data_IF_022633592707
#
_entry.id   IF_022633592707
#
_cell.length_a   1.000
_cell.length_b   1.000
_cell.length_c   1.000
_cell.angle_alpha   90.00
_cell.angle_beta   90.00
_cell.angle_gamma   90.00
#
_symmetry.space_group_name_H-M   'P 1'
#
loop_
_entity.id
_entity.type
_entity.pdbx_description
1 polymer ?
#
# COMPACT_ATOMS: atom_id res chain seq x y z
N UNK A 1 -28.79 30.42 -16.97
CA UNK A 1 -29.00 29.98 -18.26
C UNK A 1 -27.59 30.08 -19.34
N UNK A 2 -27.36 28.94 -20.09
CA UNK A 2 -26.52 29.16 -21.18
C UNK A 2 -27.36 28.66 -22.48
N UNK A 3 -26.80 29.98 -23.22
CA UNK A 3 -27.55 29.87 -24.11
C UNK A 3 -26.68 29.93 -25.34
N UNK A 4 -26.78 29.31 -26.96
CA UNK A 4 -26.54 29.00 -28.09
C UNK A 4 -25.54 27.79 -27.88
N UNK A 5 -25.70 26.72 -27.56
CA UNK A 5 -24.48 25.89 -27.69
C UNK A 5 -24.48 25.13 -28.66
N UNK A 6 -24.04 25.42 -29.45
CA UNK A 6 -23.36 24.78 -31.14
C UNK A 6 -23.10 22.90 -30.75
N UNK A 7 -22.85 22.65 -30.31
CA UNK A 7 -22.63 21.11 -30.00
C UNK A 7 -23.82 19.97 -29.76
N UNK A 8 -25.40 20.83 -29.26
CA UNK A 8 -26.15 19.85 -29.55
C UNK A 8 -27.13 19.62 -30.63
N UNK A 9 -27.52 18.23 -30.20
CA UNK A 9 -28.45 18.58 -31.41
C UNK A 9 -30.23 19.23 -31.19
N UNK A 10 -30.62 19.71 -31.86
CA UNK A 10 -32.17 20.65 -32.04
C UNK A 10 -33.27 19.81 -30.89
N UNK A 11 -33.49 20.35 -29.57
CA UNK A 11 -34.32 19.68 -29.00
C UNK A 11 -33.67 19.13 -27.49
N UNK A 12 -32.25 19.64 -27.12
CA UNK A 12 -32.28 19.07 -25.66
C UNK A 12 -32.02 20.10 -25.17
N UNK A 13 -32.60 20.13 -23.75
CA UNK A 13 -32.17 21.29 -22.95
C UNK A 13 -31.20 21.23 -22.05
N UNK A 14 -29.75 21.87 -22.02
CA UNK A 14 -28.90 21.63 -21.03
C UNK A 14 -29.24 22.65 -19.54
N UNK A 15 -28.95 21.54 -18.55
CA UNK A 15 -28.86 22.53 -17.17
C UNK A 15 -27.67 22.72 -16.92
N UNK A 16 -27.78 23.62 -15.90
CA UNK A 16 -26.18 24.16 -15.16
C UNK A 16 -26.55 23.50 -14.23
N UNK A 17 -24.83 22.51 -14.32
CA UNK A 17 -24.99 21.83 -12.78
C UNK A 17 -24.29 20.41 -13.44
N UNK A 18 -23.72 19.55 -12.12
CA UNK A 18 -22.92 18.24 -12.15
C UNK A 18 -23.67 17.15 -12.93
N UNK A 19 -23.68 16.59 -13.98
CA UNK A 19 -24.64 15.00 -14.23
C UNK A 19 -24.58 14.42 -13.08
N UNK A 20 -25.70 14.13 -12.79
CA UNK A 20 -26.13 12.74 -11.29
C UNK A 20 -25.75 11.69 -11.82
N UNK A 21 -24.15 10.95 -12.20
CA UNK A 21 -24.61 9.82 -12.33
C UNK A 21 -24.31 8.85 -11.26
N UNK A 22 -25.41 8.23 -10.42
CA UNK A 22 -26.10 7.51 -9.87
C UNK A 22 -25.26 6.34 -10.14
N UNK A 23 -24.13 5.68 -9.63
CA UNK A 23 -23.00 4.97 -9.76
C UNK A 23 -22.92 4.59 -8.04
N UNK A 24 -24.07 3.65 -7.60
CA UNK A 24 -24.49 3.45 -6.00
C UNK A 24 -23.72 1.79 -6.47
N UNK A 25 -23.71 1.12 -7.25
CA UNK A 25 -23.35 -0.04 -7.41
C UNK A 25 -21.43 -0.09 -7.77
N UNK A 26 -20.97 0.94 -8.36
CA UNK A 26 -19.20 0.92 -7.92
C UNK A 26 -19.03 1.35 -6.83
N UNK A 27 -19.95 2.48 -6.30
CA UNK A 27 -19.34 2.76 -4.61
C UNK A 27 -19.54 1.79 -3.83
N UNK A 28 -20.24 0.80 -3.64
CA UNK A 28 -20.87 -0.25 -2.80
C UNK A 28 -19.67 -1.11 -3.15
N UNK A 29 -19.12 -1.53 -4.36
CA UNK A 29 -18.23 -2.22 -4.85
C UNK A 29 -16.53 -1.63 -4.43
N UNK A 30 -16.71 -0.77 -4.74
CA UNK A 30 -15.69 0.43 -3.50
C UNK A 30 -15.46 -0.03 -2.12
N UNK A 31 -16.78 0.10 -1.67
CA UNK A 31 -16.39 0.20 -0.23
C UNK A 31 -16.12 -1.52 0.27
N UNK A 32 -16.97 -2.11 -0.24
CA UNK A 32 -16.56 -3.75 0.09
C UNK A 32 -15.30 -4.30 -0.11
N UNK A 33 -14.32 -3.71 -1.42
CA UNK A 33 -13.36 -3.99 -1.72
C UNK A 33 -12.25 -4.01 -0.67
N UNK A 34 -12.45 -2.13 -0.04
CA UNK A 34 -11.79 -1.35 0.82
C UNK A 34 -11.66 -2.16 2.19
N UNK A 35 -12.83 -2.84 2.28
CA UNK A 35 -13.40 -3.19 3.61
C UNK A 35 -12.72 -4.50 3.75
N UNK A 36 -12.61 -5.36 2.90
CA UNK A 36 -11.65 -6.92 2.66
C UNK A 36 -10.22 -6.81 2.63
N UNK A 37 -9.66 -5.20 1.92
CA UNK A 37 -8.47 -5.60 2.36
C UNK A 37 -7.99 -5.02 3.66
N UNK A 38 -8.49 -4.20 4.13
CA UNK A 38 -8.34 -3.31 5.08
C UNK A 38 -8.38 -4.48 6.43
N UNK A 39 -9.33 -5.25 6.32
CA UNK A 39 -9.81 -6.33 7.38
C UNK A 39 -8.79 -7.41 7.36
N UNK A 40 -8.00 -7.98 6.32
CA UNK A 40 -7.16 -9.01 6.14
C UNK A 40 -5.63 -8.16 6.27
N UNK A 41 -5.59 -7.13 6.29
CA UNK A 41 -4.26 -6.17 6.73
C UNK A 41 -4.20 -5.87 8.31
N UNK A 42 -5.50 -5.91 8.79
CA UNK A 42 -5.31 -6.02 10.57
C UNK A 42 -4.91 -7.24 11.07
N UNK A 43 -5.94 -8.31 10.39
CA UNK A 43 -5.56 -9.25 11.00
C UNK A 43 -4.10 -9.90 10.99
N UNK A 44 -2.82 -9.92 9.59
CA UNK A 44 -1.91 -9.80 9.74
C UNK A 44 -0.66 -9.04 10.46
N UNK A 45 -1.18 -7.39 10.69
CA UNK A 45 -0.69 -6.72 12.01
C UNK A 45 -0.51 -6.85 12.92
N UNK A 46 -1.60 -7.94 13.56
CA UNK A 46 -1.52 -8.04 14.87
C UNK A 46 -0.52 -9.22 15.47
N UNK A 47 -0.48 -9.92 14.44
CA UNK A 47 0.66 -11.21 14.94
C UNK A 47 2.12 -10.80 14.76
N UNK A 48 2.27 -9.53 13.73
CA UNK A 48 3.43 -8.85 13.27
C UNK A 48 3.59 -8.24 14.66
N UNK A 49 2.94 -7.63 15.09
CA UNK A 49 3.62 -6.90 16.66
C UNK A 49 3.66 -8.11 17.74
N UNK A 50 2.35 -9.18 17.91
CA UNK A 50 2.95 -9.57 19.19
C UNK A 50 4.34 -10.38 18.59
N UNK A 51 4.59 -11.09 17.68
CA UNK A 51 6.21 -11.54 17.18
C UNK A 51 7.27 -10.41 17.71
N UNK A 52 7.05 -9.10 17.27
CA UNK A 52 7.80 -7.87 18.04
C UNK A 52 8.36 -7.74 19.60
N UNK A 53 7.42 -7.61 19.91
CA UNK A 53 6.63 -7.69 21.36
C UNK A 53 7.77 -9.09 22.25
N UNK A 54 7.46 -10.47 21.53
CA UNK A 54 8.11 -11.51 21.95
C UNK A 54 9.40 -11.79 21.78
N UNK A 55 10.08 -10.57 20.82
CA UNK A 55 11.53 -10.71 20.80
C UNK A 55 12.28 -9.58 21.87
N UNK A 56 11.42 -9.03 21.98
CA UNK A 56 12.07 -7.40 23.39
C UNK A 56 11.75 -8.02 24.60
N UNK A 57 13.00 -7.37 25.08
CA UNK A 57 12.59 -7.35 27.12
C UNK A 57 11.42 -6.64 27.15
N UNK A 58 10.38 -6.67 28.51
CA UNK A 58 9.58 -6.02 28.43
C UNK A 58 9.53 -4.64 28.90
N UNK A 59 10.94 -4.32 29.36
CA UNK A 59 10.85 -2.70 29.70
C UNK A 59 10.92 -2.08 28.40
N UNK A 60 11.71 -2.51 27.50
CA UNK A 60 11.84 -1.83 26.06
C UNK A 60 10.87 -1.67 24.76
N UNK A 61 9.61 -2.68 25.24
CA UNK A 61 9.02 -2.74 24.10
C UNK A 61 8.43 -1.84 23.82
N UNK A 62 8.00 -0.87 24.21
CA UNK A 62 7.39 0.65 23.73
C UNK A 62 7.96 1.89 22.86
N UNK A 63 9.15 1.11 23.44
CA UNK A 63 10.36 2.19 22.77
C UNK A 63 11.19 1.15 21.53
N UNK A 64 10.38 0.25 21.31
CA UNK A 64 10.77 -0.54 20.20
C UNK A 64 10.11 -0.31 18.84
N UNK A 65 8.81 -0.35 19.58
CA UNK A 65 7.67 -0.55 18.78
C UNK A 65 7.20 1.04 18.24
N UNK A 66 7.91 1.98 19.04
CA UNK A 66 7.64 3.26 18.53
C UNK A 66 8.90 3.73 17.60
N UNK A 67 10.26 3.18 17.61
CA UNK A 67 11.23 3.51 16.56
C UNK A 67 10.54 2.83 15.24
N UNK A 68 10.13 1.17 15.33
CA UNK A 68 9.97 0.56 13.94
C UNK A 68 9.01 1.06 13.68
N UNK A 69 8.10 1.90 14.04
CA UNK A 69 7.01 2.48 13.41
C UNK A 69 6.87 4.01 12.92
N UNK A 70 8.02 4.41 13.90
CA UNK A 70 8.62 5.84 12.81
C UNK A 70 9.17 5.17 11.64
N UNK A 71 10.55 4.52 11.65
CA UNK A 71 11.37 3.97 10.74
C UNK A 71 10.20 3.42 9.15
N UNK A 72 9.32 2.90 9.83
CA UNK A 72 8.46 2.51 8.71
C UNK A 72 7.69 3.68 7.75
N UNK A 73 6.83 4.51 8.79
CA UNK A 73 6.61 5.41 8.27
C UNK A 73 6.87 6.52 7.51
N UNK A 74 8.48 6.85 7.78
CA UNK A 74 9.03 7.57 7.09
C UNK A 74 9.29 6.87 5.80
N UNK A 75 9.97 6.14 5.98
CA UNK A 75 10.30 4.82 4.69
C UNK A 75 9.46 4.91 3.83
N UNK A 76 8.17 4.28 3.84
CA UNK A 76 6.75 3.96 3.19
C UNK A 76 5.71 4.47 2.97
N UNK A 77 5.58 5.14 4.13
CA UNK A 77 4.11 5.67 4.18
C UNK A 77 4.18 7.20 3.97
N UNK A 78 5.33 7.83 4.08
CA UNK A 78 5.72 9.13 3.30
C UNK A 78 5.65 9.30 1.78
N UNK A 79 6.54 8.54 0.89
CA UNK A 79 6.34 8.42 -0.43
C UNK A 79 4.69 8.01 -1.16
N UNK A 80 4.28 7.33 -0.26
CA UNK A 80 2.63 6.74 -0.41
C UNK A 80 1.71 7.41 -1.42
N UNK A 81 1.48 8.60 -0.62
CA UNK A 81 0.46 9.50 -0.90
C UNK A 81 1.33 10.71 -1.90
N UNK A 82 2.25 10.78 -1.51
CA UNK A 82 3.01 11.63 -3.04
C UNK A 82 2.91 10.95 -4.33
N UNK A 83 3.09 9.43 -4.19
CA UNK A 83 2.82 8.40 -5.96
C UNK A 83 1.48 8.39 -5.63
N UNK A 84 0.76 8.12 -5.01
CA UNK A 84 -0.92 8.13 -4.92
C UNK A 84 -1.32 9.16 -5.61
N UNK A 85 -1.11 10.91 -5.10
CA UNK A 85 -1.35 12.24 -5.63
C UNK A 85 -0.76 12.28 -6.91
N UNK A 86 0.42 12.09 -7.15
CA UNK A 86 0.27 11.76 -8.70
C UNK A 86 -0.09 11.10 -10.13
N UNK A 87 -0.19 9.81 -9.39
CA UNK A 87 -1.71 9.23 -10.06
C UNK A 87 -2.53 9.51 -10.24
N UNK A 88 -3.39 10.68 -9.39
CA UNK A 88 -4.73 10.69 -9.50
C UNK A 88 -4.26 12.12 -10.08
N UNK A 89 -3.73 12.83 -10.05
CA UNK A 89 -3.49 14.12 -10.41
C UNK A 89 -3.41 13.87 -12.98
N UNK A 90 -2.86 12.84 -13.02
CA UNK A 90 -2.63 11.64 -14.09
C UNK A 90 -3.99 11.26 -14.66
N UNK A 91 -4.82 11.49 -14.02
CA UNK A 91 -6.11 10.96 -14.49
C UNK A 91 -6.97 11.93 -14.60
N UNK A 92 -6.76 13.06 -14.14
CA UNK A 92 -7.29 14.33 -14.66
C UNK A 92 -7.64 14.80 -16.19
N UNK A 93 -9.21 15.12 -16.15
CA UNK A 93 -9.72 15.25 -17.80
C UNK A 93 -9.82 16.73 -18.15
N UNK A 94 -10.12 17.76 -16.86
CA UNK A 94 -10.01 19.14 -16.95
C UNK A 94 -9.55 19.58 -15.29
N UNK A 95 -8.46 20.31 -15.65
CA UNK A 95 -7.95 21.12 -14.85
C UNK A 95 -8.41 22.38 -14.60
N UNK A 96 -8.91 22.89 -13.44
CA UNK A 96 -9.26 24.41 -12.68
C UNK A 96 -7.91 25.11 -13.52
N UNK A 97 -8.30 26.19 -14.22
CA UNK A 97 -7.55 27.47 -14.50
C UNK A 97 -8.08 28.63 -13.49
N UNK A 98 -7.15 29.38 -12.83
CA UNK A 98 -7.48 30.14 -12.30
C UNK A 98 -6.67 31.59 -13.02
N UNK A 99 -7.15 32.73 -12.61
CA UNK A 99 -7.76 33.81 -12.96
C UNK A 99 -6.02 34.07 -13.60
N UNK A 100 -5.19 33.33 -13.16
CA UNK A 100 -3.68 33.76 -13.34
C UNK A 100 -3.04 32.78 -14.04
N UNK A 101 -3.51 32.00 -14.81
CA UNK A 101 -3.20 30.78 -15.41
C UNK A 101 -2.29 29.54 -14.88
N UNK A 102 -2.83 29.26 -13.25
CA UNK A 102 -2.13 28.56 -12.60
C UNK A 102 -3.23 27.83 -12.56
N UNK A 103 -2.51 26.25 -12.73
CA UNK A 103 -3.35 24.88 -12.29
C UNK A 103 -3.79 24.98 -10.70
N UNK A 104 -5.17 24.77 -10.62
CA UNK A 104 -5.43 24.86 -9.35
C UNK A 104 -5.96 22.97 -9.09
N UNK A 105 -7.20 22.89 -8.79
CA UNK A 105 -7.31 21.15 -8.28
C UNK A 105 -8.13 21.21 -10.26
N UNK A 106 -8.09 19.98 -10.14
CA UNK A 106 -8.64 19.40 -11.13
C UNK A 106 -10.70 19.42 -10.81
N UNK A 107 -11.25 19.22 -11.94
CA UNK A 107 -12.55 19.32 -12.19
C UNK A 107 -13.31 17.93 -12.14
N UNK A 108 -12.80 17.37 -13.38
CA UNK A 108 -13.64 16.05 -13.78
C UNK A 108 -12.19 15.16 -13.93
N UNK A 109 -12.38 14.29 -12.88
CA UNK A 109 -11.51 12.98 -13.12
C UNK A 109 -12.01 11.60 -13.82
N UNK A 110 -10.90 10.63 -14.72
CA UNK A 110 -11.75 9.48 -15.19
C UNK A 110 -12.20 8.84 -14.55
N UNK A 111 -13.55 8.70 -13.88
CA UNK A 111 -13.97 7.78 -13.28
C UNK A 111 -13.78 6.07 -13.17
N UNK A 112 -13.93 6.07 -14.51
CA UNK A 112 -13.45 4.35 -15.28
C UNK A 112 -12.10 3.87 -15.11
N UNK A 113 -11.48 4.50 -15.12
CA UNK A 113 -9.37 4.29 -15.88
C UNK A 113 -8.94 4.80 -13.51
N UNK A 114 -9.68 5.78 -12.85
CA UNK A 114 -9.16 6.21 -11.87
C UNK A 114 -9.22 5.12 -10.78
N UNK A 115 -10.24 4.23 -10.55
CA UNK A 115 -10.00 2.88 -9.30
C UNK A 115 -9.04 1.89 -10.10
N UNK A 116 -8.98 1.14 -11.78
CA UNK A 116 -8.06 0.21 -11.68
C UNK A 116 -6.83 0.88 -11.90
N UNK A 117 -6.63 2.05 -12.04
CA UNK A 117 -5.00 2.71 -12.10
C UNK A 117 -4.64 2.66 -10.33
N UNK A 118 -5.63 2.88 -9.53
CA UNK A 118 -5.22 3.16 -8.19
C UNK A 118 -4.94 1.58 -7.45
N UNK A 119 -6.19 0.68 -7.92
CA UNK A 119 -5.83 -0.56 -6.87
C UNK A 119 -4.96 -1.48 -7.55
N UNK A 120 -4.80 -1.30 -9.08
CA UNK A 120 -3.73 -2.22 -9.82
C UNK A 120 -1.89 -1.64 -9.43
N UNK A 121 -1.50 0.04 -9.21
CA UNK A 121 -0.78 -0.15 -8.71
C UNK A 121 -0.45 -0.17 -7.39
N UNK A 122 -1.07 -0.38 -6.32
CA UNK A 122 -0.98 -1.07 -5.07
C UNK A 122 -0.85 -2.19 -5.54
N UNK A 123 -2.10 -3.32 -5.90
CA UNK A 123 -1.28 -4.69 -6.58
C UNK A 123 0.38 -4.27 -6.58
N UNK A 124 0.44 -4.32 -7.44
CA UNK A 124 2.19 -3.81 -7.94
C UNK A 124 2.90 -3.86 -6.54
N UNK A 125 2.96 -2.91 -6.35
CA UNK A 125 3.39 -2.80 -4.73
C UNK A 125 3.52 -3.87 -4.19
N UNK A 126 2.52 -4.16 -3.75
CA UNK A 126 2.24 -5.42 -2.69
C UNK A 126 3.03 -7.18 -3.12
N UNK A 127 2.46 -7.30 -4.52
CA UNK A 127 3.47 -8.45 -5.29
C UNK A 127 4.69 -8.30 -5.32
N UNK A 128 5.55 -6.93 -5.20
CA UNK A 128 6.77 -6.47 -5.33
C UNK A 128 7.54 -6.47 -3.73
N UNK A 129 6.66 -6.02 -3.02
CA UNK A 129 7.03 -6.42 -1.63
C UNK A 129 7.17 -8.04 -1.26
N UNK A 130 6.08 -8.75 -1.40
CA UNK A 130 5.97 -9.80 -1.21
C UNK A 130 6.82 -10.31 -1.40
N UNK A 131 7.56 -10.51 -3.21
CA UNK A 131 9.03 -11.12 -3.88
C UNK A 131 10.09 -11.15 -2.93
N UNK A 132 10.34 -9.84 -2.40
CA UNK A 132 11.14 -9.84 -1.60
C UNK A 132 11.42 -10.33 -0.50
N UNK A 133 9.99 -10.11 0.14
CA UNK A 133 9.92 -10.95 1.79
C UNK A 133 10.71 -12.39 1.38
N UNK A 134 9.76 -13.24 0.42
CA UNK A 134 9.86 -14.41 0.05
C UNK A 134 11.44 -14.71 -0.20
N UNK A 135 12.13 -13.81 -1.27
CA UNK A 135 13.28 -13.89 -1.06
C UNK A 135 14.29 -13.81 -0.07
N UNK A 136 14.08 -12.66 1.02
CA UNK A 136 14.56 -12.87 2.38
C UNK A 136 14.32 -13.99 3.06
N UNK A 137 13.25 -13.96 3.11
CA UNK A 137 12.56 -15.53 4.10
C UNK A 137 13.54 -16.78 3.28
N UNK A 138 13.73 -17.06 2.36
CA UNK A 138 14.53 -17.97 1.50
C UNK A 138 16.04 -18.24 2.13
N UNK A 139 16.32 -17.13 2.18
CA UNK A 139 18.26 -16.30 2.32
C UNK A 139 18.24 -16.89 3.99
N UNK A 140 17.52 -16.44 4.76
CA UNK A 140 17.08 -16.57 6.00
C UNK A 140 17.17 -17.88 6.59
N UNK A 141 16.28 -18.54 5.83
CA UNK A 141 16.10 -20.01 6.08
C UNK A 141 16.84 -20.78 5.75
N UNK A 142 17.77 -20.57 4.39
CA UNK A 142 18.84 -21.31 4.25
C UNK A 142 20.52 -20.65 5.24
N UNK A 143 20.51 -19.54 5.95
CA UNK A 143 21.72 -19.14 6.66
C UNK A 143 21.56 -20.02 8.00
N UNK A 144 19.75 -20.00 8.35
CA UNK A 144 19.25 -20.93 9.49
C UNK A 144 20.02 -22.22 9.79
N UNK A 145 19.93 -22.81 8.49
CA UNK A 145 20.25 -24.61 8.30
C UNK A 145 21.63 -24.67 8.58
N UNK A 146 22.60 -23.47 7.56
CA UNK A 146 23.78 -23.70 7.72
C UNK A 146 24.17 -23.47 8.76
N UNK A 147 23.82 -22.94 9.70
CA UNK A 147 24.32 -22.27 11.15
C UNK A 147 23.89 -23.31 12.15
N UNK A 148 22.44 -23.94 12.03
CA UNK A 148 22.41 -25.40 12.47
C UNK A 148 23.16 -26.40 12.33
N UNK A 149 23.95 -26.84 11.25
CA UNK A 149 24.74 -27.78 10.68
C UNK A 149 26.23 -27.22 11.69
N UNK A 150 26.90 -26.09 11.36
CA UNK A 150 27.71 -25.85 11.89
C UNK A 150 28.05 -26.33 13.14
N UNK A 151 26.65 -26.06 14.12
CA UNK A 151 26.50 -26.18 15.76
C UNK A 151 26.76 -27.49 16.14
N UNK A 152 25.71 -28.40 15.47
CA UNK A 152 26.21 -29.83 15.33
C UNK A 152 27.41 -30.92 15.07
N UNK A 153 27.75 -29.74 14.38
CA UNK A 153 29.25 -29.94 13.61
C UNK A 153 30.47 -30.28 15.21
N UNK A 154 30.06 -28.77 15.69
CA UNK A 154 30.77 -28.42 16.94
C UNK A 154 30.85 -29.18 17.74
N UNK A 155 29.41 -29.20 18.24
CA UNK A 155 29.17 -30.17 19.65
C UNK A 155 29.42 -31.72 19.37
N UNK A 156 29.70 -32.47 18.10
CA UNK A 156 30.09 -33.81 18.22
C UNK A 156 31.73 -33.46 18.22
N UNK A 157 32.38 -32.59 17.61
CA UNK A 157 33.70 -32.75 17.86
C UNK A 157 34.33 -32.60 19.48
N UNK A 158 33.45 -31.74 19.99
CA UNK A 158 33.79 -31.95 21.52
C UNK A 158 33.17 -32.78 22.34
N UNK A 159 32.48 -33.80 21.55
CA UNK A 159 32.53 -34.95 22.23
C UNK A 159 33.39 -36.10 22.14
N UNK A 160 34.08 -36.37 20.83
CA UNK A 160 35.16 -36.78 20.52
C UNK A 160 36.32 -36.26 21.31
N UNK A 161 36.57 -34.99 21.42
CA UNK A 161 37.75 -34.77 21.97
C UNK A 161 37.90 -34.98 23.85
N UNK A 162 36.34 -34.72 24.32
CA UNK A 162 36.66 -35.24 25.62
C UNK A 162 36.37 -36.97 25.93
N UNK A 163 36.44 -37.94 24.68
CA UNK A 163 36.60 -39.16 25.07
C UNK A 163 38.12 -39.74 25.21
N UNK A 164 38.97 -39.06 24.26
CA UNK A 164 40.12 -39.15 23.75
C UNK A 164 40.95 -38.33 25.16
N UNK A 165 40.65 -37.52 26.08
CA UNK A 165 41.54 -36.79 27.37
C UNK A 165 40.88 -37.61 28.64
#
# INVERSE_FOLDING_TARGET
EYSNCTCLPLGDNVSAGSCKKFCLLETILFLLILFLVTFFETLMATPQLILVLRSVRHELQSFSLGLQNCIMKIVAQIPTPILFGIIIDNQCLYWSESTFHRRGSCFIYNGSKLPFTLFGTAIIIKLTSLILIIILYLITLKRYRTQNISFSTDEQQDLLNNSYN
#
